data_IF_792331377008
#
_entry.id   IF_792331377008
#
_cell.length_a   1.000
_cell.length_b   1.000
_cell.length_c   1.000
_cell.angle_alpha   90.00
_cell.angle_beta   90.00
_cell.angle_gamma   90.00
#
_symmetry.space_group_name_H-M   'P 1'
#
loop_
_entity.id
_entity.type
_entity.pdbx_description
1 polymer ?
#
# COMPACT_ATOMS: atom_id res chain seq x y z
N UNK A 1 -2.77 -3.44 31.64
CA UNK A 1 -3.26 -3.55 30.90
C UNK A 1 -4.46 -2.38 30.71
N UNK A 2 -4.86 -1.44 29.39
CA UNK A 2 -5.76 -0.91 29.47
C UNK A 2 -7.21 -1.39 29.22
N UNK A 3 -8.07 -1.12 29.90
CA UNK A 3 -9.63 -1.85 29.64
C UNK A 3 -9.91 -1.82 28.49
N UNK A 4 -10.22 -2.43 27.37
CA UNK A 4 -10.73 -2.81 26.19
C UNK A 4 -11.88 -2.06 26.17
N UNK A 5 -12.26 -1.27 25.26
CA UNK A 5 -13.02 -0.64 25.15
C UNK A 5 -14.17 -1.16 25.42
N UNK A 6 -15.44 -0.75 26.18
CA UNK A 6 -16.56 -1.85 26.10
C UNK A 6 -17.33 -2.05 24.67
N UNK A 7 -17.95 -3.49 25.08
CA UNK A 7 -18.95 -3.69 23.90
C UNK A 7 -19.92 -3.40 22.84
N UNK A 8 -19.51 -1.96 22.26
CA UNK A 8 -20.02 -1.49 21.30
C UNK A 8 -19.76 -2.68 19.70
N UNK A 9 -20.45 -2.58 19.25
CA UNK A 9 -20.92 -3.33 18.22
C UNK A 9 -19.92 -2.40 17.12
N UNK A 10 -18.99 -3.00 15.90
CA UNK A 10 -17.63 -2.14 15.68
C UNK A 10 -18.80 -1.50 14.35
N UNK A 11 -18.40 -0.45 13.89
CA UNK A 11 -19.20 0.52 12.69
C UNK A 11 -18.52 -0.80 11.43
N UNK A 12 -19.27 -1.37 10.92
CA UNK A 12 -19.08 -2.33 10.01
C UNK A 12 -18.07 -1.05 8.65
N UNK A 13 -17.19 -2.12 8.08
CA UNK A 13 -16.65 -1.18 7.03
C UNK A 13 -16.96 -1.41 5.69
N UNK A 14 -18.24 -0.98 5.72
CA UNK A 14 -19.19 -1.14 4.41
C UNK A 14 -19.77 0.08 3.56
N UNK A 15 -18.78 1.19 4.17
CA UNK A 15 -18.81 2.61 3.19
C UNK A 15 -17.32 2.53 3.06
N UNK A 16 -17.24 2.33 1.49
CA UNK A 16 -15.54 2.52 0.84
C UNK A 16 -14.43 3.71 1.44
N UNK A 17 -13.18 3.11 1.55
CA UNK A 17 -12.43 4.51 1.68
C UNK A 17 -12.20 5.08 -0.08
N UNK A 18 -11.96 6.30 -0.25
CA UNK A 18 -11.31 7.17 -1.04
C UNK A 18 -10.36 8.29 -0.53
N UNK A 19 -9.30 8.37 -1.96
CA UNK A 19 -8.17 8.80 -1.46
C UNK A 19 -8.94 10.66 -2.27
N UNK A 20 -8.78 11.97 -1.68
CA UNK A 20 -9.09 13.21 -1.84
C UNK A 20 -7.53 13.92 -1.39
N UNK A 21 -7.09 14.66 -2.41
CA UNK A 21 -5.51 15.39 -2.22
C UNK A 21 -4.85 13.97 -1.60
N UNK A 22 -4.21 14.42 -0.30
CA UNK A 22 -2.89 13.85 0.03
C UNK A 22 -3.61 13.34 1.80
N UNK A 23 -5.16 12.43 1.69
CA UNK A 23 -5.70 11.77 2.66
C UNK A 23 -6.34 10.61 2.30
N UNK A 24 -6.94 10.15 2.95
CA UNK A 24 -7.69 9.03 2.85
C UNK A 24 -9.45 9.59 2.88
N UNK A 25 -10.02 8.86 3.07
CA UNK A 25 -11.51 9.31 3.24
C UNK A 25 -12.62 8.76 3.33
N UNK A 26 -13.39 8.54 4.16
CA UNK A 26 -14.46 7.33 4.44
C UNK A 26 -15.66 8.45 5.08
N UNK A 27 -17.22 8.22 4.23
CA UNK A 27 -18.24 8.74 4.71
C UNK A 27 -18.14 10.52 5.00
N UNK A 28 -17.22 11.31 4.41
CA UNK A 28 -16.61 12.61 4.27
C UNK A 28 -15.75 13.15 5.28
N UNK A 29 -15.36 11.92 6.24
CA UNK A 29 -14.21 12.02 7.58
C UNK A 29 -13.80 11.94 6.80
N UNK A 30 -11.58 12.57 8.12
CA UNK A 30 -10.39 11.79 7.10
C UNK A 30 -10.37 10.27 8.20
N UNK A 31 -9.89 9.46 7.15
CA UNK A 31 -9.73 8.21 7.69
C UNK A 31 -8.74 7.79 8.23
N UNK A 32 -7.98 7.11 8.81
CA UNK A 32 -6.56 6.79 9.11
C UNK A 32 -6.34 5.58 9.23
N UNK A 33 -5.40 5.05 8.48
CA UNK A 33 -5.02 3.34 8.68
C UNK A 33 -4.14 3.24 9.84
N UNK A 34 -4.75 2.38 10.38
CA UNK A 34 -3.84 1.35 11.40
C UNK A 34 -4.64 0.24 11.27
N UNK A 35 -3.08 0.08 10.70
CA UNK A 35 -3.12 -1.67 10.11
C UNK A 35 -2.11 -2.33 10.56
N UNK A 36 -2.13 -3.84 10.46
CA UNK A 36 -1.27 -4.60 10.70
C UNK A 36 -0.87 -5.70 9.41
N UNK A 37 0.44 -5.80 9.00
CA UNK A 37 0.47 -6.76 8.00
C UNK A 37 0.13 -8.21 9.01
N UNK A 38 -0.89 -8.89 7.87
CA UNK A 38 -1.46 -9.69 8.37
C UNK A 38 -0.87 -10.98 7.50
N UNK A 39 0.10 -12.10 7.83
CA UNK A 39 0.89 -13.60 7.62
C UNK A 39 0.69 -14.42 8.56
N UNK A 40 -1.14 -15.17 8.12
CA UNK A 40 -0.69 -16.65 9.11
C UNK A 40 0.28 -17.35 8.27
N UNK A 41 0.82 -18.75 8.78
CA UNK A 41 1.45 -19.54 8.59
C UNK A 41 1.22 -20.79 8.53
N UNK A 42 1.22 -21.66 8.03
CA UNK A 42 1.01 -23.02 7.50
C UNK A 42 1.00 -23.86 9.03
N UNK A 43 0.03 -24.75 9.52
CA UNK A 43 0.19 -25.74 10.78
C UNK A 43 1.57 -26.49 10.74
N UNK A 44 1.50 -27.20 9.56
CA UNK A 44 2.37 -27.97 9.06
C UNK A 44 3.59 -27.54 8.73
N UNK A 45 4.59 -27.55 9.47
CA UNK A 45 6.12 -26.68 9.49
C UNK A 45 7.10 -27.76 9.57
N UNK A 46 8.30 -27.23 8.38
CA UNK A 46 9.28 -26.75 8.75
C UNK A 46 9.98 -25.67 8.46
N UNK A 47 10.72 -25.18 9.41
CA UNK A 47 11.21 -23.91 9.42
C UNK A 47 11.75 -23.31 7.92
N UNK A 48 11.52 -22.34 7.52
CA UNK A 48 11.80 -21.16 6.47
C UNK A 48 11.59 -21.48 4.74
N UNK A 49 11.11 -21.86 4.50
CA UNK A 49 10.34 -22.06 3.18
C UNK A 49 9.43 -20.73 2.86
N UNK A 50 10.00 -20.28 0.94
CA UNK A 50 9.06 -19.04 0.75
C UNK A 50 7.88 -19.66 0.35
N UNK A 51 7.51 -20.93 -0.20
CA UNK A 51 6.80 -21.86 -0.58
C UNK A 51 5.62 -22.04 0.54
N UNK A 52 5.88 -21.67 1.59
CA UNK A 52 4.88 -21.91 3.42
C UNK A 52 3.77 -20.47 3.15
N UNK A 53 3.42 -20.20 1.64
CA UNK A 53 3.06 -18.58 2.14
C UNK A 53 0.87 -19.11 1.45
N UNK A 54 0.14 -18.94 2.73
CA UNK A 54 -1.19 -19.18 2.68
C UNK A 54 -1.94 -18.03 2.14
N UNK A 55 -3.02 -18.68 1.26
CA UNK A 55 -4.27 -17.32 1.48
C UNK A 55 -4.82 -17.11 2.64
N UNK A 56 -4.61 -16.24 3.35
CA UNK A 56 -5.24 -15.60 4.57
C UNK A 56 -7.14 -15.65 4.62
N UNK A 57 -7.32 -15.47 3.47
CA UNK A 57 -9.20 -14.70 2.82
C UNK A 57 -9.77 -16.14 2.25
N UNK A 58 -8.92 -17.38 2.31
CA UNK A 58 -9.78 -18.79 2.02
C UNK A 58 -10.37 -19.06 2.77
N UNK A 59 -11.41 -20.05 2.28
CA UNK A 59 -12.28 -20.96 3.70
C UNK A 59 -11.45 -21.90 4.10
N UNK A 60 -10.09 -21.87 3.70
CA UNK A 60 -9.49 -23.49 4.54
C UNK A 60 -8.81 -22.42 5.69
N UNK A 61 -8.89 -21.03 5.46
CA UNK A 61 -8.03 -20.29 7.08
C UNK A 61 -9.32 -19.66 7.33
N UNK A 62 -10.68 -19.68 7.27
CA UNK A 62 -11.49 -18.70 7.67
C UNK A 62 -11.89 -18.76 9.15
N UNK A 63 -11.63 -20.12 9.92
CA UNK A 63 -11.50 -20.44 11.66
C UNK A 63 -10.40 -19.54 11.77
N UNK A 64 -9.13 -19.47 11.66
CA UNK A 64 -7.84 -18.52 11.87
C UNK A 64 -8.24 -16.96 11.69
N UNK A 65 -8.88 -16.81 10.82
CA UNK A 65 -9.25 -15.53 10.37
C UNK A 65 -10.25 -14.94 11.57
N UNK A 66 -11.32 -15.58 11.48
CA UNK A 66 -12.54 -15.19 12.61
C UNK A 66 -11.45 -14.75 14.27
N UNK A 67 -10.71 -15.79 14.59
CA UNK A 67 -10.08 -15.58 15.87
C UNK A 67 -9.03 -14.57 16.31
N UNK A 68 -8.83 -14.33 15.13
CA UNK A 68 -7.40 -13.55 14.62
C UNK A 68 -8.01 -11.61 14.56
N UNK A 69 -9.32 -11.63 14.12
CA UNK A 69 -10.22 -10.49 13.91
C UNK A 69 -10.82 -10.07 15.38
N UNK A 70 -11.09 -10.87 16.10
CA UNK A 70 -11.02 -10.73 17.56
C UNK A 70 -9.99 -10.01 18.17
N UNK A 71 -8.81 -10.71 18.05
CA UNK A 71 -7.37 -10.06 18.62
C UNK A 71 -7.08 -8.52 17.80
N UNK A 72 -7.25 -8.61 16.14
CA UNK A 72 -6.55 -7.36 15.77
C UNK A 72 -7.46 -6.09 16.14
N UNK A 73 -8.80 -6.43 16.49
CA UNK A 73 -10.12 -5.34 17.03
C UNK A 73 -9.86 -4.82 18.42
N UNK A 74 -9.24 -5.71 19.09
CA UNK A 74 -8.86 -5.47 20.53
C UNK A 74 -7.71 -4.92 20.68
N UNK A 75 -7.25 -4.52 19.76
CA UNK A 75 -5.51 -3.99 19.42
C UNK A 75 -6.12 -2.37 19.01
N UNK A 76 -7.07 -2.27 18.59
CA UNK A 76 -8.00 -1.15 18.11
C UNK A 76 -7.59 -0.81 16.32
N UNK A 77 -6.99 -1.80 15.94
CA UNK A 77 -6.62 -1.90 14.40
C UNK A 77 -8.10 -1.62 13.66
N UNK A 78 -7.51 -1.12 12.60
CA UNK A 78 -8.90 -0.98 11.41
C UNK A 78 -8.44 -1.67 9.91
N UNK A 79 -7.70 -1.77 10.15
CA UNK A 79 -6.81 -2.39 8.69
C UNK A 79 -6.22 -3.62 8.90
N UNK A 80 -6.06 -4.60 7.66
CA UNK A 80 -4.96 -5.51 7.65
C UNK A 80 -4.48 -5.52 6.07
N UNK A 81 -3.20 -5.30 6.51
CA UNK A 81 -2.02 -5.96 4.04
C UNK A 81 -2.22 -6.56 4.54
N UNK A 82 -2.21 -7.58 3.11
CA UNK A 82 -2.30 -8.68 2.50
C UNK A 82 -0.78 -9.31 1.64
N UNK A 83 -0.12 -9.87 1.37
CA UNK A 83 0.96 -10.08 0.42
C UNK A 83 0.62 -11.54 -0.78
N UNK A 84 -0.29 -12.60 0.10
CA UNK A 84 -0.66 -13.69 -0.69
C UNK A 84 -2.42 -13.78 -0.43
N UNK A 85 -3.03 -13.75 -1.85
CA UNK A 85 -4.44 -13.76 -1.65
C UNK A 85 -4.19 -15.06 -2.81
N UNK A 86 -4.99 -15.36 -2.97
CA UNK A 86 -4.70 -16.73 -4.27
C UNK A 86 -6.54 -16.20 -5.27
N UNK A 87 -5.89 -15.67 -6.85
CA UNK A 87 -6.96 -15.50 -7.54
C UNK A 87 -7.85 -16.21 -7.71
N UNK A 88 -7.68 -17.98 -7.23
CA UNK A 88 -8.96 -18.83 -7.75
C UNK A 88 -9.43 -19.29 -6.83
N UNK A 89 -9.84 -18.09 -5.74
CA UNK A 89 -10.39 -19.19 -3.96
C UNK A 89 -11.59 -17.89 -4.49
N UNK A 90 -12.41 -18.33 -3.63
CA UNK A 90 -13.68 -17.73 -2.95
C UNK A 90 -13.22 -16.71 -1.44
N UNK A 91 -13.25 -15.42 -1.71
CA UNK A 91 -12.96 -14.59 -0.32
C UNK A 91 -14.17 -14.10 0.08
N UNK A 92 -15.38 -14.59 -0.25
CA UNK A 92 -16.61 -13.52 0.34
C UNK A 92 -16.98 -14.12 1.62
N UNK A 93 -17.20 -14.77 2.64
CA UNK A 93 -16.76 -15.30 3.50
C UNK A 93 -16.03 -14.60 4.76
N UNK A 94 -14.76 -14.18 3.86
CA UNK A 94 -13.56 -13.54 4.88
C UNK A 94 -13.65 -12.24 4.68
N UNK A 95 -14.27 -11.67 3.18
CA UNK A 95 -14.53 -9.99 3.49
C UNK A 95 -15.36 -9.80 3.93
N UNK A 96 -17.05 -10.31 4.21
CA UNK A 96 -18.08 -10.11 5.18
C UNK A 96 -17.69 -10.06 6.62
N UNK A 97 -16.95 -11.06 6.66
CA UNK A 97 -16.22 -10.83 8.32
C UNK A 97 -15.75 -9.70 8.86
N UNK A 98 -15.04 -9.65 7.35
CA UNK A 98 -14.19 -8.50 8.26
C UNK A 98 -14.51 -7.23 8.30
N UNK A 99 -15.67 -6.99 7.34
CA UNK A 99 -16.62 -5.89 6.72
C UNK A 99 -17.58 -5.38 8.43
N UNK A 100 -17.80 -6.91 8.72
CA UNK A 100 -18.77 -6.68 9.84
C UNK A 100 -18.08 -6.30 11.22
N UNK A 101 -16.84 -6.77 10.72
CA UNK A 101 -15.83 -6.54 11.74
C UNK A 101 -15.16 -4.98 11.88
N UNK A 102 -15.78 -3.86 11.21
CA UNK A 102 -14.65 -2.80 10.58
C UNK A 102 -13.36 -2.68 10.21
N UNK A 103 -13.22 -3.90 9.88
CA UNK A 103 -11.84 -3.68 9.02
C UNK A 103 -11.54 -4.12 7.53
N UNK A 104 -10.82 -3.35 7.40
CA UNK A 104 -9.91 -2.55 5.80
C UNK A 104 -9.16 -3.45 5.39
N UNK A 105 -9.34 -4.19 4.08
CA UNK A 105 -7.97 -4.88 3.82
C UNK A 105 -7.19 -4.15 2.14
N UNK A 106 -6.43 -4.04 2.60
CA UNK A 106 -5.01 -3.49 1.59
C UNK A 106 -4.00 -4.80 1.06
N UNK A 107 -4.41 -5.02 -0.65
CA UNK A 107 -3.98 -6.18 -1.12
C UNK A 107 -2.57 -5.90 -1.90
N UNK A 108 -1.26 -6.35 -1.52
CA UNK A 108 -0.19 -6.05 -2.41
C UNK A 108 -0.13 -6.87 -3.67
N UNK A 109 -0.24 -6.50 -4.89
CA UNK A 109 0.04 -6.76 -6.13
C UNK A 109 1.14 -7.08 -6.51
N UNK A 110 1.60 -7.75 -7.42
CA UNK A 110 2.63 -7.42 -8.22
C UNK A 110 4.25 -7.92 -7.52
N UNK A 111 3.97 -8.85 -6.25
CA UNK A 111 5.20 -9.06 -5.17
C UNK A 111 6.28 -10.10 -5.62
N UNK A 112 6.10 -10.71 -7.38
CA UNK A 112 7.14 -11.70 -7.62
C UNK A 112 8.00 -10.92 -8.38
N UNK A 113 7.42 -9.46 -8.69
CA UNK A 113 8.56 -8.38 -9.36
C UNK A 113 10.04 -8.16 -8.42
N UNK A 114 10.70 -9.09 -9.27
CA UNK A 114 12.54 -8.78 -8.47
C UNK A 114 13.00 -8.34 -9.68
N UNK A 115 13.79 -7.57 -8.68
CA UNK A 115 14.95 -7.07 -9.83
C UNK A 115 16.16 -7.62 -10.30
N UNK A 116 16.77 -7.71 -11.83
CA UNK A 116 17.67 -8.43 -12.00
C UNK A 116 18.52 -8.45 -11.28
N UNK A 117 19.07 -9.67 -10.75
CA UNK A 117 20.22 -9.81 -9.38
C UNK A 117 21.09 -10.00 -10.02
N UNK A 118 21.72 -10.20 -11.42
CA UNK A 118 22.72 -10.31 -12.06
C UNK A 118 22.80 -9.00 -12.99
N UNK A 119 24.00 -8.25 -12.44
CA UNK A 119 24.68 -7.64 -13.98
C UNK A 119 25.19 -8.35 -14.23
N UNK A 120 25.75 -8.65 -15.82
CA UNK A 120 26.27 -9.36 -16.72
C UNK A 120 27.34 -8.67 -16.37
N UNK A 121 28.07 -9.55 -15.47
CA UNK A 121 30.11 -9.57 -14.58
C UNK A 121 30.83 -8.20 -15.84
N UNK A 122 30.50 -8.23 -17.06
CA UNK A 122 31.99 -7.35 -17.77
C UNK A 122 30.55 -6.65 -18.72
N UNK A 123 29.31 -6.01 -18.63
CA UNK A 123 28.92 -5.00 -19.38
C UNK A 123 28.90 -3.86 -18.49
N UNK A 124 29.65 -3.15 -19.00
CA UNK A 124 29.76 -1.33 -18.92
C UNK A 124 28.41 -0.74 -19.98
N UNK A 125 27.85 -1.42 -20.24
CA UNK A 125 26.62 -1.05 -20.74
C UNK A 125 24.77 -2.17 -20.68
N UNK A 126 24.53 -2.01 -19.21
CA UNK A 126 23.71 -2.54 -18.59
C UNK A 126 22.76 -1.33 -19.14
N UNK A 127 22.09 -1.76 -20.47
CA UNK A 127 20.73 -0.72 -20.65
C UNK A 127 19.86 -1.06 -19.83
N UNK A 128 19.62 -0.53 -18.75
CA UNK A 128 18.23 -0.60 -17.41
C UNK A 128 17.22 -1.36 -17.84
N UNK A 129 16.45 -0.40 -19.25
CA UNK A 129 15.37 -0.26 -19.62
C UNK A 129 15.16 -1.73 -20.46
N UNK A 130 15.83 -2.09 -21.36
CA UNK A 130 15.99 -3.59 -21.98
C UNK A 130 16.65 -4.67 -20.46
N UNK A 131 16.25 -4.45 -19.44
CA UNK A 131 17.05 -5.68 -18.83
C UNK A 131 15.43 -5.63 -18.10
N UNK A 132 14.76 -4.53 -17.63
CA UNK A 132 13.64 -4.48 -16.46
C UNK A 132 12.27 -4.60 -17.29
N UNK A 133 11.93 -4.18 -18.20
CA UNK A 133 10.75 -4.23 -19.35
C UNK A 133 10.22 -5.13 -19.39
N UNK A 134 11.08 -6.72 -20.45
CA UNK A 134 10.74 -7.68 -19.73
C UNK A 134 10.11 -8.45 -18.87
N UNK A 135 10.40 -8.10 -17.38
CA UNK A 135 9.79 -8.36 -16.25
C UNK A 135 8.24 -7.94 -16.05
N UNK A 136 7.66 -7.15 -16.94
CA UNK A 136 6.73 -6.83 -17.04
C UNK A 136 6.04 -7.51 -18.38
N UNK A 137 5.44 -8.79 -17.86
CA UNK A 137 5.03 -9.84 -19.11
C UNK A 137 3.51 -10.36 -18.99
N UNK A 138 3.32 -10.95 -19.61
CA UNK A 138 1.72 -11.18 -19.61
C UNK A 138 0.63 -11.89 -18.89
N UNK A 139 1.38 -12.85 -18.44
CA UNK A 139 0.70 -13.99 -17.46
C UNK A 139 0.89 -13.15 -16.04
N UNK A 140 1.97 -12.56 -15.72
CA UNK A 140 2.41 -11.77 -14.90
C UNK A 140 0.68 -10.79 -14.28
N UNK A 141 0.35 -9.75 -15.69
CA UNK A 141 -0.42 -8.96 -15.40
C UNK A 141 -1.99 -9.75 -15.28
N UNK A 142 -2.38 -10.94 -16.14
CA UNK A 142 -3.37 -11.52 -16.12
C UNK A 142 -3.59 -12.42 -14.74
N UNK A 143 -2.64 -12.61 -13.75
CA UNK A 143 -2.66 -13.47 -12.54
C UNK A 143 -3.08 -12.11 -11.87
N UNK A 144 -2.49 -10.73 -11.74
CA UNK A 144 -2.96 -9.89 -10.92
C UNK A 144 -4.46 -9.18 -11.10
N UNK A 145 -4.84 -9.02 -13.19
CA UNK A 145 -5.94 -8.99 -12.95
C UNK A 145 -7.24 -9.51 -12.42
N UNK A 146 -6.91 -11.13 -12.24
CA UNK A 146 -7.92 -12.00 -11.86
C UNK A 146 -8.16 -11.91 -10.27
N UNK A 147 -6.87 -11.15 -9.69
CA UNK A 147 -7.25 -10.57 -8.24
C UNK A 147 -7.97 -9.96 -8.10
N UNK A 148 -7.61 -8.92 -8.63
CA UNK A 148 -7.95 -7.31 -8.82
C UNK A 148 -9.73 -7.56 -9.17
N UNK A 149 -10.12 -8.02 -10.12
CA UNK A 149 -11.41 -8.56 -10.58
C UNK A 149 -12.16 -9.01 -9.38
N UNK A 150 -11.76 -9.99 -8.31
CA UNK A 150 -12.01 -10.78 -7.65
C UNK A 150 -12.39 -10.04 -6.20
N UNK A 151 -11.68 -9.19 -6.20
CA UNK A 151 -11.79 -8.35 -4.59
C UNK A 151 -12.26 -7.31 -4.96
N UNK A 152 -12.59 -6.67 -6.24
CA UNK A 152 -13.12 -5.08 -6.54
C UNK A 152 -14.68 -5.07 -5.95
N UNK A 153 -15.38 -5.83 -5.80
CA UNK A 153 -16.70 -6.02 -5.20
C UNK A 153 -16.69 -5.49 -4.22
N UNK A 154 -15.93 -5.67 -3.20
CA UNK A 154 -16.25 -5.37 -1.69
C UNK A 154 -16.06 -3.69 -1.08
N UNK A 155 -16.59 -3.81 -0.81
CA UNK A 155 -16.68 -2.19 0.09
C UNK A 155 -15.35 -1.89 0.89
N UNK A 156 -14.95 -3.16 2.09
CA UNK A 156 -13.59 -3.15 3.06
C UNK A 156 -12.51 -3.16 1.84
N UNK A 157 -12.31 -2.98 0.92
CA UNK A 157 -10.93 -3.40 0.10
C UNK A 157 -10.48 -1.74 0.34
N UNK A 158 -9.61 -1.54 1.10
CA UNK A 158 -9.01 -0.27 0.67
C UNK A 158 -8.35 0.02 -0.28
N UNK A 159 -7.27 -0.72 -0.62
CA UNK A 159 -6.84 -0.65 -2.03
C UNK A 159 -5.99 -1.36 -2.56
N UNK A 160 -5.74 -1.39 -3.60
CA UNK A 160 -4.23 -2.38 -3.98
C UNK A 160 -2.80 -1.53 -3.66
N UNK A 161 -2.22 -2.40 -3.70
CA UNK A 161 -0.75 -2.16 -3.48
C UNK A 161 0.65 -2.25 -4.66
N UNK A 162 0.87 -1.99 -5.26
CA UNK A 162 2.15 -2.64 -6.56
C UNK A 162 3.56 -2.26 -5.67
N UNK A 163 4.16 -3.58 -5.37
CA UNK A 163 5.16 -3.89 -4.73
C UNK A 163 6.38 -2.95 -5.51
N UNK A 164 6.81 -2.08 -4.69
CA UNK A 164 7.80 -1.82 -5.27
C UNK A 164 9.24 -2.03 -4.37
N UNK A 165 9.39 -3.12 -3.39
CA UNK A 165 10.63 -3.45 -2.95
C UNK A 165 11.44 -3.81 -3.25
N UNK A 166 11.43 -3.99 -5.21
CA UNK A 166 12.71 -4.56 -5.47
C UNK A 166 13.43 -3.05 -6.22
N UNK A 167 12.64 -1.47 -5.87
CA UNK A 167 13.89 -0.55 -5.65
C UNK A 167 14.52 -0.33 -4.49
N UNK A 168 15.65 -0.44 -4.14
CA UNK A 168 16.61 -0.29 -3.16
C UNK A 168 18.02 -0.11 -3.34
N UNK A 169 18.34 -0.23 -4.44
CA UNK A 169 19.75 0.53 -5.06
C UNK A 169 19.47 0.99 -5.82
N UNK A 170 20.63 2.25 -6.59
CA UNK A 170 20.39 2.73 -8.24
C UNK A 170 20.41 2.50 -9.12
N UNK A 171 20.82 0.94 -8.92
CA UNK A 171 20.53 -0.04 -10.35
C UNK A 171 19.14 -1.03 -10.32
N UNK A 172 18.67 -0.91 -9.30
CA UNK A 172 16.73 -1.10 -9.50
C UNK A 172 16.28 -0.31 -10.13
N UNK A 173 16.62 1.05 -9.68
CA UNK A 173 15.85 2.38 -9.92
C UNK A 173 14.49 2.18 -11.57
N UNK A 174 15.48 1.62 -12.27
CA UNK A 174 14.77 1.53 -13.83
C UNK A 174 13.48 0.68 -13.29
N UNK A 175 13.05 -0.28 -12.47
CA UNK A 175 12.27 -1.06 -11.86
C UNK A 175 11.02 -0.14 -11.71
N UNK A 176 11.45 1.62 -11.28
CA UNK A 176 10.45 2.21 -11.08
C UNK A 176 9.22 2.62 -12.57
N UNK A 177 9.96 2.54 -13.69
CA UNK A 177 9.31 2.19 -15.25
C UNK A 177 8.15 1.15 -15.15
N UNK A 178 8.57 0.28 -14.40
CA UNK A 178 7.81 -1.36 -14.88
C UNK A 178 6.60 -0.77 -13.70
N UNK A 179 6.77 -0.25 -12.18
CA UNK A 179 6.28 -0.14 -11.49
C UNK A 179 4.72 0.41 -11.72
N UNK A 180 5.35 2.14 -12.54
CA UNK A 180 4.14 2.38 -13.06
C UNK A 180 3.40 2.10 -14.01
N UNK A 181 3.85 1.41 -15.00
CA UNK A 181 2.91 0.49 -15.60
C UNK A 181 1.99 -0.40 -15.11
N UNK A 182 2.60 -1.16 -13.79
CA UNK A 182 1.56 -2.15 -13.30
C UNK A 182 0.35 -0.94 -12.48
N UNK A 183 0.55 0.27 -12.04
CA UNK A 183 0.02 0.64 -11.54
C UNK A 183 -0.82 1.26 -12.97
N UNK A 184 -0.84 1.81 -13.82
CA UNK A 184 -1.62 2.39 -14.81
C UNK A 184 -2.81 1.43 -15.49
N UNK A 185 -1.95 0.35 -15.78
CA UNK A 185 -2.91 -0.93 -16.10
C UNK A 185 -4.04 -1.56 -14.89
N UNK A 186 -3.34 -1.45 -14.06
CA UNK A 186 -4.33 -2.00 -12.66
C UNK A 186 -5.43 -1.08 -13.11
N UNK A 187 -5.09 0.34 -12.83
CA UNK A 187 -6.06 1.28 -12.98
C UNK A 187 -7.17 1.47 -13.96
N UNK A 188 -6.91 1.17 -15.16
CA UNK A 188 -7.36 0.61 -16.62
C UNK A 188 -8.18 -0.33 -16.55
N UNK A 189 -7.56 -1.38 -15.65
CA UNK A 189 -8.27 -2.56 -16.14
C UNK A 189 -9.56 -2.40 -14.81
N UNK A 190 -9.72 -1.48 -14.19
CA UNK A 190 -10.81 -0.92 -12.63
C UNK A 190 -11.57 -0.41 -13.59
N UNK A 191 -11.17 0.31 -14.30
CA UNK A 191 -11.95 1.56 -15.59
C UNK A 191 -12.75 0.89 -16.03
N UNK A 192 -12.24 -0.54 -16.70
CA UNK A 192 -13.23 -1.16 -17.57
C UNK A 192 -14.36 -2.38 -17.01
N UNK A 193 -14.25 -2.34 -15.57
CA UNK A 193 -15.14 -3.03 -14.89
C UNK A 193 -16.59 -2.39 -14.20
N UNK A 194 -17.32 -2.98 -15.09
CA UNK A 194 -18.61 -2.17 -14.96
C UNK A 194 -19.55 -2.42 -13.81
N UNK A 195 -19.78 -1.24 -12.65
CA UNK A 195 -20.38 -1.42 -11.71
C UNK A 195 -19.64 -1.42 -10.25
N UNK A 196 -18.21 -1.51 -10.58
CA UNK A 196 -17.04 -1.15 -9.72
C UNK A 196 -16.64 0.06 -9.17
N UNK A 197 -16.42 0.31 -8.27
CA UNK A 197 -16.15 1.81 -7.79
C UNK A 197 -14.56 2.35 -8.28
N UNK A 198 -13.88 2.98 -8.32
CA UNK A 198 -12.65 3.21 -8.07
C UNK A 198 -11.97 2.97 -7.24
N UNK A 199 -10.90 2.01 -6.98
CA UNK A 199 -10.34 2.03 -5.80
C UNK A 199 -8.75 2.20 -6.41
N UNK A 200 -8.08 2.75 -5.20
CA UNK A 200 -6.93 3.37 -5.08
C UNK A 200 -6.10 2.25 -5.19
N UNK A 201 -5.06 2.48 -6.62
CA UNK A 201 -3.91 1.31 -6.82
C UNK A 201 -2.70 2.54 -6.35
N UNK A 202 -2.37 2.33 -5.28
CA UNK A 202 -0.86 2.84 -4.22
C UNK A 202 0.29 1.87 -4.95
N UNK A 203 1.26 2.43 -4.46
CA UNK A 203 2.42 1.58 -4.74
C UNK A 203 3.51 1.34 -3.11
N UNK A 204 4.00 0.46 -2.87
CA UNK A 204 4.90 0.34 -1.94
C UNK A 204 6.29 1.28 -2.05
N UNK A 205 6.97 1.55 -1.10
CA UNK A 205 8.22 2.10 -1.57
C UNK A 205 9.31 2.21 0.26
N UNK A 206 10.57 1.64 -0.41
CA UNK A 206 11.42 1.60 0.81
C UNK A 206 11.95 3.10 1.00
N UNK A 207 12.25 2.99 2.98
CA UNK A 207 12.39 4.56 2.92
C UNK A 207 14.21 4.75 3.19
N UNK A 208 14.76 4.52 2.56
CA UNK A 208 16.46 4.51 1.70
C UNK A 208 15.95 6.26 1.81
N UNK A 209 16.81 7.42 2.81
CA UNK A 209 16.97 8.17 2.76
C UNK A 209 17.60 8.68 1.00
N UNK A 210 18.50 7.94 0.45
CA UNK A 210 18.89 8.69 -0.89
C UNK A 210 17.86 8.81 -2.08
N UNK A 211 16.88 7.75 -1.88
CA UNK A 211 15.54 8.01 -3.21
C UNK A 211 14.37 8.31 -2.61
N UNK A 212 14.13 8.74 -1.22
CA UNK A 212 12.86 9.18 -0.55
C UNK A 212 12.58 10.15 -1.65
N UNK A 213 12.73 11.12 -1.84
CA UNK A 213 12.82 11.99 -2.29
C UNK A 213 12.50 12.25 -3.55
N UNK A 214 13.06 11.45 -4.47
CA UNK A 214 12.83 11.41 -6.20
C UNK A 214 11.62 10.09 -6.26
N UNK A 215 11.12 9.26 -5.33
CA UNK A 215 10.72 7.95 -5.57
C UNK A 215 8.98 9.16 -5.40
N UNK A 216 9.00 9.92 -4.05
CA UNK A 216 7.74 10.49 -3.96
C UNK A 216 7.21 11.41 -5.38
N UNK A 217 8.44 12.31 -5.76
CA UNK A 217 8.09 12.60 -7.05
C UNK A 217 7.87 12.07 -8.22
N UNK A 218 8.68 10.76 -8.43
CA UNK A 218 8.29 9.92 -9.20
C UNK A 218 7.00 9.27 -9.29
N UNK A 219 6.59 8.58 -8.63
CA UNK A 219 5.54 8.36 -8.23
C UNK A 219 3.93 8.90 -8.16
N UNK A 220 4.34 10.51 -8.13
CA UNK A 220 3.52 11.09 -8.29
C UNK A 220 3.50 12.40 -9.51
N UNK A 221 4.36 11.99 -10.64
CA UNK A 221 4.36 12.75 -11.49
C UNK A 221 3.79 11.83 -12.92
N UNK A 222 3.57 12.96 -13.96
CA UNK A 222 2.84 12.92 -14.86
C UNK A 222 1.35 12.39 -15.54
N UNK A 223 0.32 12.04 -15.42
CA UNK A 223 -0.54 11.85 -16.05
C UNK A 223 -1.34 10.85 -15.08
N UNK A 224 -2.48 11.73 -14.95
CA UNK A 224 -3.44 10.59 -13.65
C UNK A 224 -3.99 9.38 -13.61
N UNK A 225 -3.84 8.88 -14.76
CA UNK A 225 -3.63 7.08 -14.94
C UNK A 225 -2.12 6.60 -14.31
N UNK A 226 -1.36 7.44 -14.57
CA UNK A 226 0.00 6.46 -14.33
C UNK A 226 0.55 6.86 -12.74
N UNK A 227 -0.02 7.66 -11.96
CA UNK A 227 0.54 8.26 -10.97
C UNK A 227 -0.17 6.92 -9.38
N UNK A 228 0.49 6.87 -8.64
CA UNK A 228 -0.11 6.44 -7.74
C UNK A 228 -0.89 6.57 -6.96
N UNK A 229 -1.79 6.05 -6.33
CA UNK A 229 -3.37 7.21 -5.80
C UNK A 229 -2.99 7.16 -4.29
N UNK A 230 -2.07 6.59 -3.90
CA UNK A 230 -1.18 6.78 -2.65
C UNK A 230 0.31 6.07 -2.82
N UNK A 231 0.95 6.59 -1.28
CA UNK A 231 2.87 5.55 -1.20
C UNK A 231 2.60 4.99 0.13
N UNK A 232 2.44 4.20 0.06
CA UNK A 232 3.03 3.12 1.20
C UNK A 232 4.21 2.06 1.81
N UNK A 233 5.26 3.54 2.58
CA UNK A 233 6.81 3.63 3.14
C UNK A 233 6.74 2.20 4.26
N UNK A 234 8.21 1.90 3.48
CA UNK A 234 8.28 0.96 4.68
C UNK A 234 9.49 1.57 5.90
N UNK A 235 8.89 1.87 6.89
CA UNK A 235 9.63 2.33 7.87
C UNK A 235 10.18 1.76 9.41
N UNK A 236 10.85 0.86 8.89
CA UNK A 236 11.90 0.79 10.44
C UNK A 236 13.14 1.25 11.19
N UNK A 237 13.18 2.61 10.55
CA UNK A 237 13.90 3.01 11.18
C UNK A 237 14.32 3.69 12.85
N UNK A 238 13.04 2.93 13.47
CA UNK A 238 12.63 3.40 14.51
C UNK A 238 12.61 1.95 15.52
N UNK A 239 14.19 1.64 15.39
CA UNK A 239 14.92 0.73 16.72
C UNK A 239 15.03 1.15 17.91
N UNK A 240 13.59 0.32 18.99
CA UNK A 240 13.19 1.19 20.15
C UNK A 240 14.67 0.11 21.40
N UNK A 241 14.25 1.05 22.02
CA UNK A 241 14.23 2.60 22.68
C UNK A 241 14.45 3.70 21.82
N UNK A 242 13.77 4.58 21.31
CA UNK A 242 13.93 5.99 20.15
C UNK A 242 12.93 6.61 20.49
N UNK A 243 13.15 7.59 19.86
CA UNK A 243 12.44 8.76 19.33
C UNK A 243 12.54 9.12 18.62
N UNK A 244 11.29 10.45 18.06
CA UNK A 244 10.37 10.83 16.61
C UNK A 244 11.95 11.91 15.77
N UNK A 245 13.14 12.60 16.85
CA UNK A 245 14.25 13.09 16.50
C UNK A 245 15.45 11.64 16.11
N UNK A 246 15.27 10.47 16.57
CA UNK A 246 16.23 9.81 17.23
C UNK A 246 16.32 8.40 15.76
N UNK A 247 15.13 8.04 15.44
CA UNK A 247 14.56 7.37 14.31
C UNK A 247 14.81 7.90 13.01
N UNK A 248 14.73 9.51 13.10
CA UNK A 248 14.98 9.62 11.71
C UNK A 248 13.73 10.11 11.14
N UNK A 249 12.87 9.56 11.66
CA UNK A 249 11.13 10.14 11.31
C UNK A 249 11.36 11.39 11.40
N UNK A 250 11.64 12.33 12.01
CA UNK A 250 11.35 13.66 11.91
C UNK A 250 12.31 14.31 10.35
N UNK A 251 13.11 13.83 10.18
CA UNK A 251 13.65 14.59 8.96
C UNK A 251 12.96 14.08 7.79
N UNK A 252 12.21 12.73 8.09
CA UNK A 252 11.52 11.88 7.14
C UNK A 252 10.35 12.75 6.55
N UNK A 253 9.48 13.82 7.75
CA UNK A 253 8.61 14.23 7.38
C UNK A 253 8.64 14.88 6.85
N UNK A 254 9.82 16.24 7.27
CA UNK A 254 10.22 17.46 7.11
C UNK A 254 10.39 17.08 5.88
N UNK A 255 11.23 16.12 5.02
CA UNK A 255 11.73 16.79 3.96
C UNK A 255 10.71 15.76 2.70
N UNK A 256 10.18 14.58 3.37
CA UNK A 256 8.87 14.20 2.17
C UNK A 256 7.42 15.17 2.69
N UNK A 257 7.30 15.83 3.21
CA UNK A 257 6.46 16.85 3.27
C UNK A 257 5.84 17.41 2.47
N UNK A 258 6.60 18.36 1.60
CA UNK A 258 6.26 19.54 0.81
C UNK A 258 6.17 18.53 -0.82
N UNK A 259 6.31 17.57 -0.88
CA UNK A 259 6.47 16.31 -1.77
C UNK A 259 5.44 15.74 -2.03
N UNK A 260 4.79 15.62 -0.92
CA UNK A 260 3.83 14.48 -0.70
C UNK A 260 1.83 15.32 -1.38
N UNK A 261 1.77 15.00 -2.76
CA UNK A 261 0.46 15.19 -3.36
C UNK A 261 -0.27 14.21 -3.03
N UNK A 262 -0.33 13.10 -2.46
CA UNK A 262 -1.50 11.99 -2.09
C UNK A 262 -0.51 11.23 -0.71
N UNK A 263 -2.29 10.89 -0.41
CA UNK A 263 -2.12 9.80 0.58
C UNK A 263 -0.52 9.28 0.98
N UNK A 264 -0.15 9.00 2.00
CA UNK A 264 0.67 8.15 2.48
C UNK A 264 0.43 7.52 4.14
N UNK A 265 1.26 6.33 3.92
CA UNK A 265 0.93 6.06 5.07
C UNK A 265 2.35 5.12 5.26
N UNK A 266 2.59 4.51 6.45
CA UNK A 266 3.68 3.14 7.47
C UNK A 266 2.58 2.29 6.59
N UNK A 267 3.67 1.60 5.66
CA UNK A 267 2.91 0.28 5.08
C UNK A 267 3.40 -0.56 5.77
N UNK A 268 4.59 -0.50 6.34
CA UNK A 268 5.16 -1.40 7.25
C UNK A 268 6.01 -0.86 8.13
N UNK A 269 6.05 -1.25 9.16
CA UNK A 269 7.19 -0.85 10.80
C UNK A 269 7.04 -1.42 11.60
N UNK A 270 7.88 -0.94 12.77
CA UNK A 270 8.09 -1.83 13.95
C UNK A 270 9.84 -2.87 13.75
N UNK A 271 11.00 -2.26 13.86
CA UNK A 271 12.13 -3.21 13.76
C UNK A 271 12.49 -3.95 14.86
N UNK A 272 12.21 -5.25 14.48
CA UNK A 272 12.59 -6.05 16.04
C UNK A 272 14.28 -6.13 16.19
N UNK A 273 15.00 -5.29 16.82
CA UNK A 273 16.14 -5.34 16.96
C UNK A 273 16.10 -6.07 18.82
N UNK A 274 15.14 -6.15 19.68
CA UNK A 274 15.25 -6.89 20.54
C UNK A 274 14.68 -8.06 20.97
N UNK A 275 14.16 -8.72 21.49
CA UNK A 275 13.75 -9.90 22.01
C UNK A 275 11.83 -9.37 22.25
N UNK A 276 11.69 -8.22 22.87
CA UNK A 276 10.26 -7.85 23.17
C UNK A 276 10.42 -6.27 22.39
N UNK A 277 9.94 -5.95 21.19
CA UNK A 277 9.35 -4.73 20.64
C UNK A 277 8.37 -3.56 21.86
N UNK A 278 8.77 -2.45 22.37
CA UNK A 278 8.08 -1.65 22.75
C UNK A 278 7.09 -1.09 21.90
N UNK A 279 7.00 -0.64 20.72
CA UNK A 279 6.09 -0.08 19.89
C UNK A 279 5.86 1.47 20.73
N UNK A 280 7.14 2.05 20.93
CA UNK A 280 7.22 3.72 21.41
C UNK A 280 7.15 4.34 19.81
N UNK A 281 7.17 4.16 18.79
CA UNK A 281 6.71 4.40 17.79
C UNK A 281 5.22 4.85 17.52
N UNK A 282 4.52 3.74 18.05
CA UNK A 282 2.96 3.77 17.88
C UNK A 282 2.56 4.60 19.46
N UNK A 283 3.51 4.94 20.25
CA UNK A 283 3.35 5.51 21.52
C UNK A 283 3.36 7.00 20.91
N UNK A 284 4.25 7.13 20.33
CA UNK A 284 4.55 8.54 19.90
C UNK A 284 3.80 9.13 19.50
N UNK A 285 3.19 8.53 18.50
CA UNK A 285 1.59 9.20 17.60
C UNK A 285 0.39 8.98 18.23
N UNK A 286 0.45 8.53 19.24
CA UNK A 286 -0.86 7.76 19.95
C UNK A 286 -0.98 7.97 21.24
N UNK A 287 -0.78 8.91 22.47
CA UNK A 287 -0.69 8.31 23.96
C UNK A 287 -1.75 7.84 24.37
N UNK A 288 -1.66 7.24 25.65
CA UNK A 288 -2.99 6.81 26.09
C UNK A 288 -2.38 6.96 27.55
N UNK A 289 -3.73 7.92 27.90
CA UNK A 289 -3.93 8.46 29.48
C UNK A 289 -4.22 7.17 30.55
N UNK A 290 -4.51 8.13 31.67
CA UNK A 290 -4.52 7.46 32.86
C UNK A 290 -6.03 6.39 32.74
N UNK A 291 -6.89 6.54 32.44
CA UNK A 291 -7.70 6.02 32.08
C UNK A 291 -8.34 5.00 30.58
N UNK A 292 -7.28 4.95 29.91
CA UNK A 292 -6.75 4.27 29.30
C UNK A 292 -7.43 4.73 28.33
N UNK A 293 -7.70 6.03 27.67
CA UNK A 293 -8.27 6.50 26.32
C UNK A 293 -7.37 7.00 25.49
N UNK A 294 -7.43 6.73 24.42
CA UNK A 294 -6.20 7.62 23.69
C UNK A 294 -6.48 8.66 22.80
N UNK A 295 -5.41 9.47 23.38
CA UNK A 295 -5.48 10.72 23.39
C UNK A 295 -4.03 11.25 22.59
N UNK A 296 -4.34 12.44 21.77
CA UNK A 296 -2.89 13.07 20.88
C UNK A 296 -1.85 13.33 21.30
N UNK A 297 -0.94 12.30 21.75
CA UNK A 297 0.37 12.30 22.25
C UNK A 297 1.03 13.78 21.62
N UNK A 298 2.01 14.38 22.53
CA UNK A 298 2.68 15.63 22.36
C UNK A 298 3.60 15.75 21.12
N UNK A 299 3.89 14.44 20.93
CA UNK A 299 5.09 14.13 19.56
C UNK A 299 3.97 13.86 18.46
N UNK A 300 2.86 13.50 18.50
CA UNK A 300 1.58 13.74 17.18
C UNK A 300 1.58 15.00 17.20
N UNK A 301 1.12 15.99 18.17
CA UNK A 301 1.20 17.56 17.92
C UNK A 301 2.33 18.23 17.22
N UNK A 302 3.20 17.82 17.88
CA UNK A 302 4.61 18.23 16.84
C UNK A 302 5.09 17.84 15.80
N UNK A 303 4.45 16.84 15.28
CA UNK A 303 4.58 16.38 14.06
C UNK A 303 3.17 16.59 13.04
N UNK A 304 2.17 16.82 13.68
CA UNK A 304 0.99 17.50 12.90
C UNK A 304 1.04 19.05 12.69
N UNK A 305 1.96 19.80 13.77
CA UNK A 305 2.09 21.21 13.39
C UNK A 305 3.44 21.02 12.33
N UNK A 306 4.64 20.73 12.38
CA UNK A 306 5.18 20.26 11.71
C UNK A 306 4.85 19.98 10.09
N UNK A 307 4.12 18.91 10.03
CA UNK A 307 3.27 18.51 9.03
C UNK A 307 2.19 19.83 8.20
N UNK A 308 1.96 20.33 8.97
CA UNK A 308 1.34 21.26 8.90
C UNK A 308 1.88 22.70 8.56
N UNK A 309 3.30 22.88 8.87
CA UNK A 309 4.36 24.10 8.78
C UNK A 309 4.94 24.11 7.54
N UNK A 310 4.70 22.45 6.88
CA UNK A 310 5.76 22.14 6.06
C UNK A 310 4.68 21.66 4.23
N UNK A 311 3.84 21.24 5.41
CA UNK A 311 2.21 21.39 3.88
C UNK A 311 0.99 22.17 4.39
N UNK A 312 1.22 23.31 4.70
CA UNK A 312 0.15 24.64 4.90
C UNK A 312 -1.28 24.63 4.38
N UNK A 313 -1.53 23.73 4.77
CA UNK A 313 -2.84 23.35 4.26
C UNK A 313 -3.97 22.33 5.27
N UNK A 314 -4.59 23.73 5.87
CA UNK A 314 -5.58 23.15 7.11
C UNK A 314 -6.94 21.80 6.52
N UNK A 315 -7.70 21.34 7.83
CA UNK A 315 -8.21 20.20 7.29
C UNK A 315 -9.79 20.90 6.86
N UNK A 316 -10.27 22.14 6.90
CA UNK A 316 -10.99 23.00 6.19
C UNK A 316 -10.31 23.15 4.53
N UNK A 317 -9.12 23.80 4.25
CA UNK A 317 -8.88 24.18 3.62
C UNK A 317 -8.67 23.11 2.20
N UNK A 318 -8.50 21.87 2.42
CA UNK A 318 -8.14 20.56 2.24
C UNK A 318 -9.73 19.99 1.85
N UNK A 319 -10.69 20.15 2.42
CA UNK A 319 -12.06 19.84 1.76
C UNK A 319 -12.79 20.81 1.24
N UNK A 320 -12.23 22.71 1.08
CA UNK A 320 -12.91 23.87 0.44
C UNK A 320 -12.22 24.31 -0.60
N UNK A 321 -10.77 23.44 -1.00
CA UNK A 321 -10.28 24.01 -2.43
C UNK A 321 -10.98 23.65 -3.33
N UNK A 322 -11.32 24.41 -4.41
CA UNK A 322 -11.59 23.59 -6.02
C UNK A 322 -10.23 22.44 -5.52
N UNK A 323 -10.60 21.42 -6.22
CA UNK A 323 -9.59 20.10 -6.69
C UNK A 323 -8.35 20.74 -7.59
N UNK A 324 -7.27 21.32 -6.96
CA UNK A 324 -6.55 21.55 -8.11
C UNK A 324 -6.50 19.94 -9.19
N UNK A 325 -6.84 20.58 -10.46
CA UNK A 325 -7.68 18.60 -10.63
C UNK A 325 -7.03 17.67 -10.88
N UNK A 326 -6.46 16.97 -9.76
CA UNK A 326 -5.72 15.28 -10.20
C UNK A 326 -5.40 15.36 -11.93
N UNK A 327 -6.15 15.38 -12.38
CA UNK A 327 -6.32 15.21 -13.93
C UNK A 327 -4.95 16.44 -13.96
N UNK A 328 -5.23 17.40 -14.12
CA UNK A 328 -4.11 18.79 -14.38
C UNK A 328 -3.07 18.74 -14.13
N UNK A 329 -2.87 18.72 -12.99
CA UNK A 329 -1.38 18.38 -12.11
C UNK A 329 -0.33 17.54 -12.73
N UNK A 330 0.35 17.20 -13.21
CA UNK A 330 1.47 16.67 -14.19
C UNK A 330 2.93 16.13 -12.95
N UNK A 331 2.88 17.72 -12.64
CA UNK A 331 4.42 17.43 -11.85
C UNK A 331 5.65 17.35 -12.65
N UNK A 332 6.86 17.48 -11.71
CA UNK A 332 8.34 17.18 -12.72
C UNK A 332 8.83 16.05 -11.99
N UNK A 333 9.37 14.59 -13.20
CA UNK A 333 9.91 13.69 -13.02
C UNK A 333 11.41 14.08 -12.20
N UNK A 334 11.93 13.16 -11.37
CA UNK A 334 13.26 13.83 -10.48
C UNK A 334 14.38 13.49 -12.13
N UNK A 335 15.21 14.69 -12.14
CA UNK A 335 16.64 14.29 -13.13
C UNK A 335 16.82 12.93 -12.90
N UNK A 336 17.69 12.32 -14.18
CA UNK A 336 18.27 11.13 -14.36
C UNK A 336 19.57 11.89 -13.53
N UNK A 337 20.16 10.95 -12.65
CA UNK A 337 21.60 11.14 -12.15
C UNK A 337 21.79 9.84 -11.72
N UNK A 338 23.24 9.70 -11.11
CA UNK A 338 23.80 8.63 -10.73
C UNK A 338 23.00 7.93 -9.41
N UNK A 339 22.17 8.58 -9.05
CA UNK A 339 21.47 8.39 -7.68
C UNK A 339 19.50 7.60 -8.39
N UNK A 340 19.46 8.26 -9.45
CA UNK A 340 18.15 7.80 -9.79
C UNK A 340 17.92 7.84 -11.61
N UNK A 341 17.78 6.47 -12.60
CA UNK A 341 18.09 6.32 -13.68
C UNK A 341 16.07 5.79 -14.05
N UNK A 342 15.27 6.21 -13.62
CA UNK A 342 13.94 6.13 -14.37
C UNK A 342 13.37 7.24 -14.78
N UNK A 343 13.19 7.30 -15.92
CA UNK A 343 12.61 8.02 -16.92
C UNK A 343 11.35 8.22 -17.23
N UNK A 344 10.47 9.39 -17.47
CA UNK A 344 8.75 9.63 -17.87
C UNK A 344 8.60 8.35 -18.28
N UNK A 345 9.27 7.06 -18.78
CA UNK A 345 8.87 6.34 -20.01
C UNK A 345 8.74 4.86 -19.01
N UNK A 346 7.80 4.68 -19.49
CA UNK A 346 7.05 3.26 -18.90
C UNK A 346 6.85 2.06 -20.14
N UNK A 347 6.54 1.23 -19.85
CA UNK A 347 6.10 -0.53 -20.85
C UNK A 347 5.01 -0.12 -21.25
N UNK A 348 4.65 -0.58 -22.55
CA UNK A 348 3.58 -0.52 -23.25
C UNK A 348 3.05 -1.90 -22.57
N UNK A 349 1.90 -1.88 -22.31
CA UNK A 349 0.94 -3.37 -21.82
C UNK A 349 1.59 -4.15 -22.47
N UNK A 350 1.62 -5.28 -21.71
CA UNK A 350 2.30 -6.90 -22.52
C UNK A 350 1.33 -7.70 -23.44
N UNK A 351 1.25 -7.48 -23.99
CA UNK A 351 0.50 -8.74 -25.00
C UNK A 351 -0.58 -7.46 -25.55
N UNK A 352 -2.00 -8.35 -25.83
CA UNK A 352 -3.48 -7.81 -26.53
C UNK A 352 -3.97 -7.46 -25.00
N UNK A 353 -4.88 -6.40 -24.84
CA UNK A 353 -5.35 -6.11 -24.30
C UNK A 353 -6.84 -6.66 -24.05
N UNK A 354 -7.12 -6.91 -25.45
CA UNK A 354 -8.29 -7.41 -25.34
C UNK A 354 -8.75 -8.59 -25.28
N UNK A 355 -7.54 -9.48 -25.00
CA UNK A 355 -7.42 -10.76 -24.96
C UNK A 355 -7.46 -11.38 -22.86
N UNK A 356 -6.84 -10.27 -22.56
CA UNK A 356 -6.18 -10.71 -21.28
C UNK A 356 -8.03 -9.80 -20.65
N UNK A 357 -8.22 -9.38 -20.97
CA UNK A 357 -9.93 -9.15 -20.47
C UNK A 357 -10.91 -10.06 -21.00
N UNK A 358 -11.08 -10.41 -21.93
CA UNK A 358 -11.75 -11.87 -21.84
C UNK A 358 -11.52 -12.81 -21.22
N UNK A 359 -9.69 -13.19 -21.11
CA UNK A 359 -9.40 -14.08 -20.35
C UNK A 359 -9.91 -14.32 -18.57
N UNK A 360 -9.71 -12.96 -18.17
CA UNK A 360 -9.49 -12.38 -17.24
C UNK A 360 -11.58 -12.46 -16.85
N UNK A 361 -12.34 -12.22 -17.81
CA UNK A 361 -13.73 -12.00 -17.38
C UNK A 361 -14.50 -13.59 -17.91
N UNK A 362 -14.11 -13.56 -18.94
CA UNK A 362 -14.57 -14.86 -19.75
C UNK A 362 -14.31 -16.29 -18.95
N UNK A 363 -13.39 -16.06 -18.21
CA UNK A 363 -13.14 -17.71 -17.04
C UNK A 363 -13.93 -17.29 -15.96
N UNK A 364 -15.24 -16.26 -15.68
CA UNK A 364 -16.04 -16.35 -15.11
C UNK A 364 -17.67 -16.04 -15.08
N UNK A 365 -17.66 -16.66 -16.43
CA UNK A 365 -19.00 -16.43 -17.12
C UNK A 365 -19.73 -17.13 -15.90
N UNK A 366 -21.43 -16.62 -15.11
CA UNK A 366 -22.04 -18.04 -14.18
C UNK A 366 -22.59 -18.99 -14.81
N UNK A 367 -22.25 -20.39 -13.78
CA UNK A 367 -22.91 -21.42 -14.80
C UNK A 367 -24.33 -20.78 -15.22
N UNK A 368 -24.32 -21.06 -16.25
CA UNK A 368 -26.06 -20.64 -17.38
C UNK A 368 -27.01 -21.79 -16.23
N UNK A 369 -28.54 -21.47 -16.34
CA UNK A 369 -29.67 -21.56 -15.82
C UNK A 369 -29.79 -22.83 -14.73
#
# INVERSE_FOLDING_TARGET
>A
MPKLPKNEPPRPASIPVVTRGNAFWRDGERFFVKGITYLPRSSNRERGNREDSVDPLSEAYLPELKEDVALIRGLGLNSISLYNVDSSKDHSQAMAHLEDNGIYVMVKLFNDLEAPTAMPKNESNFKAKSATWPMYDNPLVTNAFRLVHNLSRYPNLLGFVVSGRCIHTPQTIPMAEVLRACIRDTKAFLRSLDGVRQIPVGVSADNSQIFMIPQVRYFSAGPAAERADFMAKQCYSWAGPSSFTMSGWHNMVERIGPETMMPMLMGEYGAKVRKSRPWDEVTCVVKIDEEGKRVIGQEYKNLRKRFNEVNGRSAEEIASEEVKSYEQWVGEFPPCDTRWQATSEIPPFPGNWDAVIRDVLGDLAPPGP
#
